data_IF_254739333716
#
_entry.id   IF_254739333716
#
_cell.length_a   1.000
_cell.length_b   1.000
_cell.length_c   1.000
_cell.angle_alpha   90.00
_cell.angle_beta   90.00
_cell.angle_gamma   90.00
#
_symmetry.space_group_name_H-M   'P 1'
#
loop_
_entity.id
_entity.type
_entity.pdbx_description
1 polymer ?
#
# COMPACT_ATOMS: atom_id res chain seq x y z
N UNK A 1 -16.38 -38.80 9.10
CA UNK A 1 -15.53 -38.05 8.68
C UNK A 1 -16.57 -36.89 8.18
N UNK A 2 -17.38 -36.15 8.46
CA UNK A 2 -17.92 -35.32 7.64
C UNK A 2 -17.33 -34.22 7.01
N UNK A 3 -17.27 -34.06 5.93
CA UNK A 3 -16.58 -32.76 5.58
C UNK A 3 -17.35 -31.67 5.38
N UNK A 4 -17.53 -30.63 6.33
CA UNK A 4 -17.85 -29.49 6.33
C UNK A 4 -17.28 -29.09 5.44
N UNK A 5 -17.98 -28.76 4.01
CA UNK A 5 -18.16 -27.79 3.18
C UNK A 5 -18.35 -26.74 3.26
N UNK A 6 -17.92 -25.52 3.88
CA UNK A 6 -17.44 -24.56 4.09
C UNK A 6 -18.62 -23.49 2.76
N UNK A 7 -20.19 -23.54 3.24
CA UNK A 7 -20.95 -23.04 2.26
C UNK A 7 -20.06 -21.20 1.73
N UNK A 8 -19.20 -21.10 0.82
CA UNK A 8 -19.05 -19.75 0.77
C UNK A 8 -20.25 -18.84 0.44
N UNK A 9 -20.46 -17.86 1.17
CA UNK A 9 -21.53 -16.80 0.92
C UNK A 9 -21.24 -16.62 -0.31
N UNK A 10 -22.90 -16.71 -1.01
CA UNK A 10 -22.32 -15.82 -2.32
C UNK A 10 -22.49 -14.13 -2.03
N UNK A 11 -21.47 -13.83 -2.59
CA UNK A 11 -21.53 -11.99 -2.68
C UNK A 11 -22.40 -11.86 -3.26
N UNK A 12 -23.59 -11.25 -2.93
CA UNK A 12 -24.33 -10.24 -3.77
C UNK A 12 -23.68 -8.68 -3.84
N UNK A 13 -24.18 -8.82 -5.25
CA UNK A 13 -24.26 -7.55 -6.34
C UNK A 13 -23.89 -6.09 -5.46
N UNK A 14 -22.77 -5.64 -5.09
CA UNK A 14 -23.05 -4.01 -4.79
C UNK A 14 -24.45 -3.42 -5.00
N UNK A 15 -25.10 -2.36 -4.35
CA UNK A 15 -26.17 -1.74 -4.48
C UNK A 15 -25.66 -0.62 -5.32
N UNK A 16 -25.23 0.35 -6.37
CA UNK A 16 -25.07 1.60 -7.03
C UNK A 16 -25.81 2.47 -6.24
N UNK A 17 -25.52 3.48 -5.42
CA UNK A 17 -25.94 4.61 -5.07
C UNK A 17 -25.92 5.73 -5.57
N UNK A 18 -25.27 5.91 -6.65
CA UNK A 18 -24.97 7.44 -7.36
C UNK A 18 -23.70 7.44 -8.50
N UNK A 19 -24.05 7.94 -9.93
CA UNK A 19 -23.07 7.71 -10.15
C UNK A 19 -23.26 8.92 -11.09
N UNK A 20 -21.86 9.89 -11.56
CA UNK A 20 -21.90 11.31 -12.31
C UNK A 20 -20.73 11.19 -13.37
N UNK A 21 -21.12 11.40 -14.59
CA UNK A 21 -20.29 11.42 -15.63
C UNK A 21 -19.49 12.51 -15.98
N UNK A 22 -18.72 13.08 -15.70
CA UNK A 22 -17.73 13.89 -16.75
C UNK A 22 -16.56 13.78 -17.44
N UNK A 23 -16.23 14.93 -18.54
CA UNK A 23 -15.23 14.51 -19.38
C UNK A 23 -13.74 15.63 -18.33
N UNK A 24 -12.71 15.09 -18.85
CA UNK A 24 -11.43 15.73 -18.55
C UNK A 24 -10.35 15.76 -19.23
N UNK A 25 -9.39 16.69 -19.51
CA UNK A 25 -8.68 17.33 -20.12
C UNK A 25 -7.35 15.55 -20.16
N UNK A 26 -7.48 15.27 -21.72
CA UNK A 26 -6.70 14.18 -21.98
C UNK A 26 -7.24 13.16 -22.87
N UNK A 27 -9.02 13.49 -23.18
CA UNK A 27 -9.61 12.36 -23.97
C UNK A 27 -10.40 11.85 -23.13
N UNK A 28 -10.49 12.06 -21.55
CA UNK A 28 -10.89 10.86 -20.33
C UNK A 28 -12.29 11.74 -20.26
N UNK A 29 -13.09 9.90 -20.64
CA UNK A 29 -14.59 10.40 -19.61
C UNK A 29 -14.14 9.63 -18.15
N UNK A 30 -14.77 10.19 -17.18
CA UNK A 30 -14.64 10.16 -15.77
C UNK A 30 -16.02 9.31 -15.28
N UNK A 31 -16.76 8.64 -14.68
CA UNK A 31 -17.71 8.13 -13.88
C UNK A 31 -17.18 8.31 -12.67
N UNK A 32 -17.19 8.95 -11.71
CA UNK A 32 -17.75 8.70 -10.35
C UNK A 32 -18.96 7.52 -9.75
N UNK A 33 -18.47 6.58 -8.78
CA UNK A 33 -19.62 5.60 -8.68
C UNK A 33 -19.14 5.59 -7.24
N UNK A 34 -20.51 5.23 -6.00
CA UNK A 34 -21.26 5.42 -5.35
C UNK A 34 -21.50 4.00 -5.26
N UNK A 35 -21.03 2.84 -4.24
CA UNK A 35 -21.78 1.82 -3.87
C UNK A 35 -21.80 1.85 -2.40
N UNK A 36 -23.21 1.01 -2.21
CA UNK A 36 -23.46 0.70 -0.54
C UNK A 36 -23.25 -1.00 -0.62
N UNK A 37 -22.15 -1.05 0.31
CA UNK A 37 -21.72 -2.40 0.59
C UNK A 37 -21.75 -3.04 2.13
N UNK A 38 -21.86 -4.29 2.31
CA UNK A 38 -21.76 -4.52 3.69
C UNK A 38 -20.44 -4.07 3.86
N UNK A 39 -20.26 -3.56 5.32
CA UNK A 39 -19.35 -3.91 6.18
C UNK A 39 -18.61 -4.85 6.79
N UNK A 40 -20.08 -6.26 7.10
CA UNK A 40 -18.97 -7.57 7.52
C UNK A 40 -19.69 -8.22 6.21
N UNK A 41 -19.20 -9.12 5.60
CA UNK A 41 -19.66 -10.04 4.75
C UNK A 41 -20.18 -11.27 5.08
N UNK A 42 -20.04 -11.31 6.87
CA UNK A 42 -20.39 -12.25 7.67
C UNK A 42 -22.22 -11.98 7.94
N UNK A 43 -22.05 -10.86 8.16
CA UNK A 43 -23.73 -10.27 8.82
C UNK A 43 -24.08 -9.19 7.28
N UNK A 44 -24.35 -9.76 6.52
CA UNK A 44 -24.64 -8.54 4.89
C UNK A 44 -25.74 -7.67 5.30
N UNK A 45 -27.06 -7.92 6.29
CA UNK A 45 -28.00 -7.35 6.57
C UNK A 45 -27.97 -6.58 7.97
N UNK A 46 -26.70 -6.44 8.51
CA UNK A 46 -26.04 -4.97 9.46
C UNK A 46 -26.17 -4.23 8.93
N UNK A 47 -25.02 -3.32 9.58
CA UNK A 47 -24.40 -1.99 8.96
C UNK A 47 -23.53 -2.38 7.73
N UNK A 48 -24.13 -1.08 6.97
CA UNK A 48 -23.29 -0.75 5.08
C UNK A 48 -22.75 0.11 5.43
N UNK A 49 -21.33 0.28 4.23
CA UNK A 49 -20.53 0.89 3.94
C UNK A 49 -19.92 1.54 2.71
N UNK A 50 -20.71 2.70 2.30
CA UNK A 50 -19.89 3.58 1.28
C UNK A 50 -18.65 3.16 0.64
N UNK A 51 -18.39 2.27 -0.66
CA UNK A 51 -17.43 2.38 -1.55
C UNK A 51 -17.53 3.31 -2.26
N UNK A 52 -16.87 4.05 -2.53
CA UNK A 52 -16.28 4.83 -4.09
C UNK A 52 -15.20 4.63 -5.04
N UNK A 53 -15.58 4.78 -6.38
CA UNK A 53 -14.74 4.29 -7.02
C UNK A 53 -14.49 5.69 -8.58
N UNK A 54 -13.73 5.70 -8.99
CA UNK A 54 -13.71 6.63 -10.25
C UNK A 54 -13.62 5.69 -11.49
N UNK A 55 -14.22 5.30 -12.55
CA UNK A 55 -13.76 4.58 -13.81
C UNK A 55 -13.74 5.91 -14.67
N UNK A 56 -12.64 4.91 -15.51
CA UNK A 56 -12.35 6.23 -17.20
C UNK A 56 -12.16 5.45 -17.74
N UNK A 57 -12.64 5.95 -18.83
CA UNK A 57 -12.42 5.34 -20.66
C UNK A 57 -11.99 6.68 -21.62
N UNK A 58 -11.71 6.31 -22.50
CA UNK A 58 -11.35 6.99 -23.49
C UNK A 58 -12.75 7.69 -24.22
N UNK A 59 -12.19 9.40 -24.32
CA UNK A 59 -13.48 10.20 -24.99
C UNK A 59 -13.08 10.61 -26.17
N UNK A 60 -13.25 9.63 -27.36
CA UNK A 60 -13.80 10.37 -28.66
C UNK A 60 -15.23 10.74 -29.52
N UNK A 61 -14.75 12.03 -29.99
CA UNK A 61 -16.02 12.35 -30.74
C UNK A 61 -15.83 12.04 -32.51
N UNK A 62 -16.16 10.79 -33.00
CA UNK A 62 -16.02 10.67 -34.02
C UNK A 62 -16.66 11.11 -34.93
N UNK A 63 -15.99 11.50 -36.50
CA UNK A 63 -16.28 12.35 -37.21
C UNK A 63 -17.93 11.61 -38.04
N UNK A 64 -17.99 10.61 -37.84
CA UNK A 64 -19.18 9.01 -38.21
C UNK A 64 -19.40 8.72 -37.33
N UNK A 65 -20.54 8.89 -36.41
CA UNK A 65 -21.38 8.39 -35.71
C UNK A 65 -21.57 6.97 -36.05
N UNK A 66 -20.68 5.80 -35.76
CA UNK A 66 -21.40 4.18 -35.70
C UNK A 66 -22.22 3.57 -34.71
N UNK A 67 -23.67 3.71 -34.58
CA UNK A 67 -24.44 3.51 -33.55
C UNK A 67 -23.67 2.27 -33.05
N UNK A 68 -23.24 0.73 -33.40
CA UNK A 68 -21.98 0.02 -32.93
C UNK A 68 -21.22 0.61 -31.73
N UNK A 69 -21.02 1.28 -31.27
CA UNK A 69 -19.72 1.54 -31.14
C UNK A 69 -20.13 2.57 -29.24
N UNK A 70 -21.76 2.99 -29.79
CA UNK A 70 -22.46 3.91 -28.52
C UNK A 70 -22.52 2.75 -27.22
N UNK A 71 -22.35 1.70 -27.50
CA UNK A 71 -22.96 0.83 -26.43
C UNK A 71 -21.66 -0.59 -26.17
N UNK A 72 -20.35 -0.08 -26.52
CA UNK A 72 -19.01 -1.17 -26.67
C UNK A 72 -19.27 -1.93 -25.16
N UNK A 73 -19.52 -2.63 -24.67
CA UNK A 73 -19.11 -3.30 -23.18
C UNK A 73 -17.37 -3.72 -23.44
N UNK A 74 -16.89 -2.62 -22.91
CA UNK A 74 -15.39 -2.70 -22.78
C UNK A 74 -15.20 -3.67 -21.51
N UNK A 75 -13.53 -4.77 -21.78
CA UNK A 75 -13.70 -4.99 -20.68
C UNK A 75 -13.04 -4.07 -19.48
N UNK A 76 -13.03 -4.57 -18.33
CA UNK A 76 -12.71 -3.81 -17.34
C UNK A 76 -11.29 -4.01 -16.59
N UNK A 77 -10.78 -3.13 -16.40
CA UNK A 77 -9.54 -3.14 -15.36
C UNK A 77 -9.27 -2.73 -14.14
N UNK A 78 -9.91 -3.47 -13.44
CA UNK A 78 -9.80 -2.68 -11.65
C UNK A 78 -7.98 -2.80 -11.29
N UNK A 79 -8.24 -1.38 -10.88
CA UNK A 79 -6.47 -0.76 -9.78
C UNK A 79 -6.67 -0.95 -8.43
N UNK A 80 -5.95 -1.85 -7.83
CA UNK A 80 -5.54 -1.87 -6.60
C UNK A 80 -4.75 -1.07 -5.76
N UNK A 81 -5.04 0.07 -5.33
CA UNK A 81 -4.04 1.21 -4.67
C UNK A 81 -3.15 -0.05 -3.39
N UNK A 82 -1.69 0.25 -3.47
CA UNK A 82 -0.98 0.01 -2.45
C UNK A 82 -1.38 0.91 -1.09
N UNK A 83 -0.26 0.62 -0.11
CA UNK A 83 -0.89 0.97 1.28
C UNK A 83 -0.19 -0.26 2.53
N UNK A 84 -1.04 -0.44 3.10
CA UNK A 84 -2.60 -0.21 3.13
C UNK A 84 -3.02 1.12 3.42
N UNK A 85 -4.73 1.02 3.09
CA UNK A 85 -4.83 2.83 4.12
C UNK A 85 -4.55 3.82 2.75
N UNK A 86 -4.17 3.75 1.82
CA UNK A 86 -4.21 4.68 0.77
C UNK A 86 -5.29 5.03 -0.41
N UNK A 87 -5.63 6.20 -0.56
CA UNK A 87 -6.85 6.30 -1.63
C UNK A 87 -6.32 6.69 -3.20
N UNK A 88 -7.10 5.67 -4.03
CA UNK A 88 -6.39 6.14 -5.52
C UNK A 88 -6.67 7.98 -6.17
N UNK A 89 -5.72 8.44 -6.33
CA UNK A 89 -5.45 9.60 -7.27
C UNK A 89 -6.83 9.69 -7.98
N UNK A 90 -7.49 10.61 -9.15
CA UNK A 90 -7.94 10.85 -10.31
C UNK A 90 -7.06 9.89 -11.36
N UNK A 91 -8.04 9.26 -11.94
CA UNK A 91 -7.65 8.27 -12.83
C UNK A 91 -6.61 9.35 -13.86
N UNK A 92 -6.40 10.70 -14.28
CA UNK A 92 -5.82 11.69 -15.02
C UNK A 92 -4.35 11.37 -14.90
N UNK A 93 -4.24 11.42 -13.51
CA UNK A 93 -2.88 11.41 -12.49
C UNK A 93 -2.07 10.48 -12.70
N UNK A 94 -2.34 8.95 -13.11
CA UNK A 94 -1.86 8.10 -13.22
C UNK A 94 -0.78 8.02 -14.22
N UNK A 95 0.74 7.76 -14.66
CA UNK A 95 0.89 7.65 -15.71
C UNK A 95 0.75 6.52 -16.77
N UNK A 96 0.23 5.48 -16.19
CA UNK A 96 -0.26 4.63 -17.13
C UNK A 96 -1.41 3.72 -17.55
N UNK A 97 -2.53 5.26 -17.22
CA UNK A 97 -3.85 5.20 -17.30
C UNK A 97 -3.82 5.53 -19.04
N UNK A 98 -3.25 6.25 -19.64
CA UNK A 98 -4.07 5.77 -20.63
C UNK A 98 -3.08 4.95 -22.20
N UNK A 99 -1.83 4.38 -21.10
CA UNK A 99 -1.52 2.80 -22.10
C UNK A 99 -2.13 1.79 -21.82
N UNK A 100 -2.89 1.35 -20.27
CA UNK A 100 -4.08 0.84 -20.42
C UNK A 100 -5.25 1.12 -20.96
N UNK A 101 -5.49 2.24 -21.39
CA UNK A 101 -6.89 2.34 -21.88
C UNK A 101 -6.19 2.53 -23.72
N UNK A 102 -5.26 1.88 -23.66
CA UNK A 102 -4.93 2.10 -25.50
C UNK A 102 -5.00 0.70 -26.09
N UNK A 103 -4.85 -0.46 -24.50
CA UNK A 103 -4.45 -1.78 -24.74
C UNK A 103 -6.09 -2.26 -24.80
N UNK A 104 -7.51 -1.27 -25.36
CA UNK A 104 -8.89 -1.89 -25.32
C UNK A 104 -9.41 -1.75 -23.85
N UNK A 105 -8.91 -1.67 -22.54
CA UNK A 105 -9.82 -1.44 -21.54
C UNK A 105 -10.28 -0.31 -21.16
N UNK A 106 -11.19 -0.34 -20.19
CA UNK A 106 -11.71 0.81 -19.76
C UNK A 106 -11.31 0.67 -17.77
N UNK A 107 -10.74 1.23 -16.68
CA UNK A 107 -10.19 1.09 -15.97
C UNK A 107 -11.02 1.46 -14.87
N UNK A 108 -11.41 0.62 -13.68
CA UNK A 108 -11.88 1.19 -12.38
C UNK A 108 -10.77 1.37 -11.15
N UNK A 109 -10.66 2.53 -10.77
CA UNK A 109 -9.87 3.07 -9.69
C UNK A 109 -10.94 3.04 -8.55
N UNK A 110 -10.57 1.99 -7.30
CA UNK A 110 -11.13 1.97 -6.44
C UNK A 110 -10.52 2.58 -4.93
N UNK A 111 -11.28 3.27 -4.00
CA UNK A 111 -10.77 3.71 -2.91
C UNK A 111 -11.25 2.39 -2.11
N UNK A 112 -10.21 1.69 -1.74
CA UNK A 112 -10.80 0.71 -0.96
C UNK A 112 -11.29 0.95 0.65
N UNK A 113 -12.27 0.16 1.24
CA UNK A 113 -12.56 0.38 2.25
C UNK A 113 -11.96 1.31 3.20
N UNK A 114 -12.11 2.22 3.94
CA UNK A 114 -11.59 3.00 4.89
C UNK A 114 -10.59 4.50 4.28
N UNK A 115 -10.65 4.17 3.33
CA UNK A 115 -9.94 4.88 2.51
C UNK A 115 -10.42 6.49 1.52
N UNK A 116 -10.51 7.67 1.24
CA UNK A 116 -10.38 8.23 0.38
C UNK A 116 -12.04 8.83 0.77
N UNK A 117 -12.83 8.63 -0.45
CA UNK A 117 -14.63 8.72 -0.13
C UNK A 117 -15.18 7.29 -0.08
N UNK A 118 -14.13 6.34 0.54
CA UNK A 118 -14.64 4.85 1.11
C UNK A 118 -15.20 5.00 2.40
N UNK A 119 -16.18 5.52 3.31
CA UNK A 119 -16.08 5.29 4.13
C UNK A 119 -14.93 5.89 5.21
N UNK A 120 -13.96 7.12 5.29
CA UNK A 120 -12.89 7.50 5.74
C UNK A 120 -12.53 6.80 7.01
N UNK A 121 -11.47 6.28 7.46
CA UNK A 121 -11.36 6.24 8.80
C UNK A 121 -9.82 7.24 8.83
N UNK A 122 -10.33 7.99 9.92
CA UNK A 122 -9.44 9.07 10.60
C UNK A 122 -9.30 8.87 12.11
N UNK A 123 -8.43 9.37 12.77
CA UNK A 123 -8.56 9.48 14.45
C UNK A 123 -10.14 9.70 14.70
N UNK A 124 -10.57 10.94 14.47
CA UNK A 124 -12.16 11.30 15.17
C UNK A 124 -13.11 10.66 14.49
N UNK A 125 -13.14 9.79 13.12
CA UNK A 125 -14.16 9.12 12.59
C UNK A 125 -14.09 7.45 13.67
N UNK A 126 -12.61 7.30 13.59
CA UNK A 126 -12.28 6.07 14.65
C UNK A 126 -13.00 6.02 15.82
N UNK A 127 -12.63 6.97 16.51
CA UNK A 127 -13.17 7.35 17.93
C UNK A 127 -14.68 7.56 18.12
N UNK A 128 -15.23 7.49 17.03
CA UNK A 128 -16.87 7.56 17.23
C UNK A 128 -17.35 6.16 17.33
N UNK A 129 -16.43 5.12 17.08
CA UNK A 129 -16.77 3.89 16.64
C UNK A 129 -17.20 3.27 18.60
N UNK A 130 -16.85 3.86 19.32
CA UNK A 130 -17.25 3.40 20.56
C UNK A 130 -15.28 3.36 21.46
N UNK A 131 -15.47 2.43 22.68
CA UNK A 131 -14.39 2.13 23.21
C UNK A 131 -12.97 1.49 22.40
N UNK A 132 -11.96 1.42 22.45
CA UNK A 132 -10.98 0.81 22.09
C UNK A 132 -11.02 -0.50 21.55
N UNK A 133 -11.71 -1.42 22.03
CA UNK A 133 -12.14 -2.99 21.91
C UNK A 133 -12.86 -2.49 20.41
N UNK A 134 -14.51 -1.88 20.40
CA UNK A 134 -14.71 -1.69 19.47
C UNK A 134 -13.88 -0.88 18.19
N UNK A 135 -13.12 -0.48 18.40
CA UNK A 135 -12.24 0.54 17.36
C UNK A 135 -11.81 -0.98 16.94
N UNK A 136 -11.24 -1.16 17.52
CA UNK A 136 -10.19 -2.56 16.81
C UNK A 136 -11.00 -3.19 16.45
N UNK A 137 -12.16 -4.26 16.48
CA UNK A 137 -13.01 -4.65 16.21
C UNK A 137 -13.43 -4.48 14.99
N UNK A 138 -13.27 -2.76 14.38
CA UNK A 138 -14.23 -2.60 13.14
C UNK A 138 -12.62 -2.54 12.34
N UNK A 139 -11.71 -1.60 13.01
CA UNK A 139 -10.41 -2.42 12.01
C UNK A 139 -10.23 -3.55 11.41
N UNK A 140 -10.03 -5.06 12.01
CA UNK A 140 -10.30 -5.75 11.86
C UNK A 140 -10.87 -6.50 10.21
N UNK A 141 -11.78 -5.67 10.03
CA UNK A 141 -12.95 -5.60 8.39
C UNK A 141 -12.13 -4.67 7.19
N UNK A 142 -11.30 -4.65 7.87
CA UNK A 142 -10.34 -3.43 6.28
C UNK A 142 -9.06 -3.78 5.87
N UNK A 143 -8.81 -5.42 6.18
CA UNK A 143 -7.97 -5.71 5.67
C UNK A 143 -8.52 -6.07 3.94
N UNK A 144 -7.21 -7.11 3.33
CA UNK A 144 -7.39 -7.92 1.81
C UNK A 144 -8.74 -8.78 1.67
N UNK A 145 -8.96 -9.52 2.67
CA UNK A 145 -9.88 -10.57 2.12
C UNK A 145 -11.42 -9.76 2.39
N UNK A 146 -11.72 -8.71 2.78
CA UNK A 146 -12.86 -7.77 3.27
C UNK A 146 -12.49 -7.04 1.99
N UNK A 147 -11.39 -5.93 1.36
CA UNK A 147 -11.20 -5.41 0.48
C UNK A 147 -11.44 -6.33 -1.21
N UNK A 148 -10.89 -7.46 -1.54
CA UNK A 148 -11.44 -8.70 -2.10
C UNK A 148 -13.31 -8.70 -2.18
N UNK A 149 -13.64 -8.88 -1.58
CA UNK A 149 -15.37 -9.29 -1.41
C UNK A 149 -15.98 -7.95 -1.83
N UNK A 150 -15.35 -7.16 -1.76
CA UNK A 150 -15.85 -5.33 -1.89
C UNK A 150 -15.71 -5.64 -3.42
N UNK A 151 -14.55 -5.34 -3.94
CA UNK A 151 -14.01 -5.30 -5.45
C UNK A 151 -15.43 -7.07 -6.02
N UNK A 152 -15.28 -7.91 -5.67
CA UNK A 152 -15.80 -8.82 -6.08
C UNK A 152 -17.75 -8.39 -6.36
N UNK A 153 -18.06 -7.93 -5.58
CA UNK A 153 -19.63 -7.44 -5.44
C UNK A 153 -19.44 -6.08 -6.14
N UNK A 154 -18.44 -5.05 -6.20
CA UNK A 154 -18.96 -3.98 -7.09
C UNK A 154 -18.76 -4.63 -8.38
N UNK A 155 -17.85 -5.79 -8.94
CA UNK A 155 -17.58 -6.49 -10.24
C UNK A 155 -19.01 -6.62 -10.76
N UNK A 156 -19.95 -8.01 -9.86
CA UNK A 156 -21.14 -8.30 -9.95
C UNK A 156 -22.07 -7.15 -10.31
N UNK A 157 -22.28 -5.22 -9.74
CA UNK A 157 -22.80 -4.58 -10.27
C UNK A 157 -22.85 -4.17 -11.41
N UNK A 158 -21.34 -3.90 -11.47
CA UNK A 158 -20.96 -3.05 -12.90
C UNK A 158 -21.09 -3.67 -14.33
N UNK A 159 -20.86 -5.57 -14.29
CA UNK A 159 -21.20 -6.30 -15.33
C UNK A 159 -22.71 -7.05 -15.62
N UNK A 160 -23.16 -6.50 -14.66
CA UNK A 160 -24.61 -7.28 -14.25
C UNK A 160 -25.49 -7.56 -15.87
N UNK A 161 -24.99 -6.89 -16.90
CA UNK A 161 -25.74 -6.51 -17.85
C UNK A 161 -24.67 -7.45 -18.77
N UNK A 162 -23.57 -7.82 -18.73
CA UNK A 162 -22.66 -7.95 -19.54
C UNK A 162 -22.18 -9.13 -20.00
N UNK A 163 -22.54 -9.79 -21.01
CA UNK A 163 -22.68 -11.56 -21.41
C UNK A 163 -21.24 -12.12 -20.76
N UNK A 164 -21.53 -13.12 -20.35
CA UNK A 164 -21.04 -14.27 -19.43
C UNK A 164 -19.44 -14.49 -19.27
N UNK A 165 -18.97 -14.40 -20.59
CA UNK A 165 -18.06 -14.28 -21.32
C UNK A 165 -16.96 -13.25 -21.40
N UNK A 166 -17.56 -12.10 -20.85
CA UNK A 166 -17.33 -10.71 -19.93
C UNK A 166 -17.27 -10.17 -18.94
N UNK A 167 -17.82 -11.14 -18.28
CA UNK A 167 -18.32 -10.84 -16.84
C UNK A 167 -16.65 -10.77 -16.08
N UNK A 168 -15.46 -11.53 -16.29
CA UNK A 168 -15.06 -11.20 -15.75
C UNK A 168 -13.83 -9.97 -16.08
N UNK A 169 -12.97 -9.77 -14.90
CA UNK A 169 -12.21 -8.42 -14.56
C UNK A 169 -10.85 -8.58 -14.71
N UNK A 170 -10.12 -7.62 -15.33
CA UNK A 170 -8.60 -8.06 -15.27
C UNK A 170 -8.47 -7.39 -13.96
N UNK A 171 -7.13 -7.36 -13.19
CA UNK A 171 -6.69 -6.91 -12.59
C UNK A 171 -5.70 -5.98 -12.14
N UNK A 172 -5.23 -5.17 -12.03
CA UNK A 172 -3.47 -4.40 -11.55
C UNK A 172 -3.78 -3.71 -10.27
N UNK A 173 -2.32 -4.15 -9.68
CA UNK A 173 -1.97 -3.73 -8.17
C UNK A 173 -0.93 -3.73 -7.84
N UNK A 174 -0.35 -2.40 -7.40
CA UNK A 174 0.94 -2.08 -7.05
C UNK A 174 0.97 -2.28 -5.37
N UNK A 175 1.99 -2.57 -4.68
CA UNK A 175 2.15 -3.33 -3.17
C UNK A 175 1.37 -3.78 -2.94
N UNK A 176 0.92 -3.29 -1.45
CA UNK A 176 -0.35 -4.01 -1.26
C UNK A 176 -1.94 -4.23 -1.88
N UNK A 177 -1.75 -3.66 -2.63
CA UNK A 177 -3.09 -3.88 -3.95
C UNK A 177 -2.63 -5.23 -4.31
N UNK A 178 -1.45 -5.56 -4.60
CA UNK A 178 -1.25 -6.69 -4.97
C UNK A 178 -1.21 -8.11 -3.92
N UNK A 179 -1.51 -7.60 -2.84
CA UNK A 179 -1.72 -8.43 -1.85
C UNK A 179 -2.76 -8.21 -1.84
N UNK A 180 -4.10 -7.74 -1.92
CA UNK A 180 -5.08 -7.71 -2.40
C UNK A 180 -5.13 -8.72 -3.57
N UNK A 181 -4.72 -8.80 -4.66
CA UNK A 181 -4.47 -9.65 -5.73
C UNK A 181 -4.60 -10.89 -5.65
N UNK A 182 -3.62 -11.45 -4.53
CA UNK A 182 -3.00 -12.51 -3.82
C UNK A 182 -4.39 -13.21 -3.16
N UNK A 183 -4.99 -12.39 -2.18
CA UNK A 183 -6.25 -12.85 -1.99
C UNK A 183 -7.81 -13.06 -2.75
N UNK A 184 -7.63 -12.05 -3.80
CA UNK A 184 -8.59 -12.29 -5.18
C UNK A 184 -8.48 -13.70 -5.57
N UNK A 185 -6.82 -14.49 -6.04
CA UNK A 185 -6.76 -15.42 -6.58
C UNK A 185 -7.19 -16.76 -5.76
N UNK A 186 -7.25 -16.71 -4.43
CA UNK A 186 -7.48 -17.49 -3.01
C UNK A 186 -8.31 -17.48 -2.91
N UNK A 187 -9.10 -16.80 -3.42
CA UNK A 187 -10.87 -16.74 -2.83
C UNK A 187 -12.00 -16.16 -3.60
N UNK A 188 -11.75 -15.96 -4.53
CA UNK A 188 -12.97 -15.60 -5.91
C UNK A 188 -11.64 -15.58 -7.00
N UNK A 189 -11.09 -16.58 -7.40
CA UNK A 189 -10.55 -16.11 -8.32
C UNK A 189 -11.42 -16.68 -9.91
N UNK A 190 -12.74 -17.05 -10.06
CA UNK A 190 -13.75 -16.95 -10.86
C UNK A 190 -13.86 -15.65 -11.12
N UNK A 191 -13.75 -14.66 -10.70
CA UNK A 191 -13.92 -13.17 -10.64
C UNK A 191 -12.92 -12.46 -11.82
N UNK A 192 -11.65 -13.35 -11.80
CA UNK A 192 -10.85 -12.37 -12.47
C UNK A 192 -10.65 -12.96 -13.61
N UNK A 193 -9.68 -12.49 -14.72
CA UNK A 193 -9.35 -12.76 -16.22
C UNK A 193 -8.10 -13.31 -16.25
N UNK A 194 -7.40 -12.00 -15.68
CA UNK A 194 -5.86 -12.03 -15.81
C UNK A 194 -5.15 -10.86 -14.70
N UNK A 195 -4.62 -10.86 -14.27
CA UNK A 195 -3.71 -10.43 -12.82
C UNK A 195 -2.32 -9.75 -13.17
N UNK A 196 -1.97 -8.34 -12.99
CA UNK A 196 -0.92 -7.83 -12.92
C UNK A 196 -0.38 -7.09 -11.32
N UNK A 197 0.77 -7.31 -11.14
CA UNK A 197 1.08 -7.14 -10.10
C UNK A 197 2.48 -6.08 -10.21
N UNK A 198 2.87 -5.33 -9.18
CA UNK A 198 4.11 -4.38 -9.26
C UNK A 198 4.49 -4.17 -8.09
N UNK A 199 5.29 -4.67 -7.60
CA UNK A 199 6.19 -4.99 -6.48
C UNK A 199 5.08 -5.38 -5.29
N UNK A 200 3.85 -6.18 -5.76
CA UNK A 200 2.91 -6.77 -4.46
C UNK A 200 2.80 -8.43 -4.56
N UNK A 201 4.07 -9.21 -4.83
CA UNK A 201 4.11 -10.65 -4.80
C UNK A 201 4.00 -10.53 -3.15
N UNK A 202 2.99 -10.82 -1.97
CA UNK A 202 2.28 -10.92 -0.90
C UNK A 202 3.47 -11.81 -0.33
N UNK A 203 4.61 -11.79 0.43
CA UNK A 203 4.94 -13.29 1.56
C UNK A 203 3.78 -13.72 1.45
N UNK A 204 4.07 -14.94 1.19
CA UNK A 204 3.16 -15.99 1.97
C UNK A 204 3.67 -16.73 3.46
N UNK A 205 3.50 -15.55 4.54
CA UNK A 205 3.87 -15.52 6.09
C UNK A 205 2.60 -15.44 6.81
N UNK A 206 2.74 -15.93 8.00
CA UNK A 206 1.46 -16.14 8.63
C UNK A 206 1.68 -15.22 9.83
N UNK A 207 3.56 -14.22 10.22
CA UNK A 207 3.14 -13.56 11.07
C UNK A 207 4.77 -12.70 10.62
N UNK A 208 4.39 -11.43 10.25
CA UNK A 208 5.34 -10.20 9.97
C UNK A 208 6.85 -10.61 10.35
N UNK A 209 7.06 -10.70 11.58
CA UNK A 209 8.73 -10.56 12.04
C UNK A 209 9.16 -11.45 10.95
N UNK A 210 9.19 -12.05 10.83
CA UNK A 210 10.12 -12.57 9.70
C UNK A 210 10.77 -11.88 8.27
N UNK A 211 9.28 -11.47 7.92
CA UNK A 211 9.17 -10.26 6.69
C UNK A 211 10.27 -9.12 7.22
N UNK A 212 10.25 -8.32 8.48
CA UNK A 212 11.02 -7.16 8.79
C UNK A 212 12.57 -8.01 8.93
N UNK A 213 13.06 -9.04 9.62
CA UNK A 213 14.28 -9.63 9.66
C UNK A 213 14.90 -9.42 8.37
N UNK A 214 14.04 -9.92 7.59
CA UNK A 214 14.65 -9.44 6.01
C UNK A 214 14.91 -8.37 5.55
N UNK A 215 13.60 -7.58 5.98
CA UNK A 215 14.18 -6.03 5.49
C UNK A 215 14.99 -4.93 6.36
N UNK A 216 15.17 -5.83 7.41
CA UNK A 216 16.16 -4.66 7.84
C UNK A 216 17.20 -5.06 7.71
N UNK A 217 17.85 -6.06 6.99
CA UNK A 217 19.40 -6.24 6.19
C UNK A 217 19.24 -5.45 4.52
N UNK A 218 17.75 -5.18 4.18
CA UNK A 218 17.61 -4.63 2.91
C UNK A 218 17.90 -2.72 3.30
N UNK A 219 17.22 -2.43 4.35
CA UNK A 219 17.31 -0.97 4.95
C UNK A 219 18.78 -0.85 5.21
N UNK A 220 19.79 -1.69 5.53
CA UNK A 220 21.12 -1.25 5.97
C UNK A 220 21.98 -1.30 4.72
N UNK A 221 21.87 -2.11 3.92
CA UNK A 221 22.11 -1.72 2.64
C UNK A 221 21.95 -0.41 1.73
N UNK A 222 20.92 -0.19 1.89
CA UNK A 222 20.63 1.21 1.88
C UNK A 222 20.66 2.65 2.53
N UNK A 223 20.78 2.18 3.74
CA UNK A 223 22.20 3.19 4.50
C UNK A 223 23.30 3.29 4.07
N UNK A 224 24.21 1.81 4.03
CA UNK A 224 25.30 2.08 3.57
C UNK A 224 25.48 2.45 2.27
N UNK A 225 25.20 3.00 1.34
CA UNK A 225 24.52 2.89 -0.02
C UNK A 225 24.20 4.48 -0.42
N UNK A 226 23.36 5.48 0.97
CA UNK A 226 23.29 6.55 1.14
C UNK A 226 24.65 7.20 1.76
N UNK A 227 25.16 6.58 2.69
CA UNK A 227 26.74 7.12 3.63
C UNK A 227 27.81 7.07 2.54
N UNK A 228 27.55 6.23 1.22
CA UNK A 228 28.84 5.45 0.24
C UNK A 228 28.64 6.75 -0.81
N UNK A 229 27.11 7.36 -1.03
CA UNK A 229 26.97 8.32 -1.79
C UNK A 229 27.24 9.52 -1.72
N UNK A 230 26.92 10.05 -0.35
CA UNK A 230 26.75 11.06 0.81
C UNK A 230 27.72 10.96 1.77
N UNK A 231 29.09 11.04 1.91
CA UNK A 231 29.68 10.73 2.75
C UNK A 231 29.98 11.92 3.82
N UNK A 232 29.43 13.10 3.84
CA UNK A 232 29.79 14.34 4.46
C UNK A 232 28.32 14.18 5.50
N UNK A 233 27.37 13.45 4.67
CA UNK A 233 26.06 13.56 5.63
C UNK A 233 26.03 12.60 6.66
N UNK A 234 27.31 11.98 7.54
CA UNK A 234 27.31 11.11 8.39
C UNK A 234 27.64 12.27 9.61
N UNK A 235 28.11 13.14 9.41
CA UNK A 235 28.45 14.37 10.12
C UNK A 235 27.33 15.13 10.14
N UNK A 236 26.53 15.50 8.86
CA UNK A 236 25.73 16.23 9.14
C UNK A 236 24.27 15.66 10.02
N UNK A 237 23.98 14.15 9.64
CA UNK A 237 23.10 13.60 10.28
C UNK A 237 23.10 13.48 12.23
N UNK A 238 24.47 13.19 12.25
CA UNK A 238 25.16 13.53 13.69
C UNK A 238 24.63 14.88 14.42
N UNK A 239 24.91 15.95 13.51
CA UNK A 239 24.49 17.30 13.79
C UNK A 239 23.18 17.31 14.15
N UNK A 240 22.21 16.95 13.47
CA UNK A 240 20.44 17.10 13.72
C UNK A 240 20.18 16.27 14.80
N UNK A 241 21.04 14.92 15.00
CA UNK A 241 20.78 14.31 16.54
C UNK A 241 21.07 14.88 17.27
N UNK A 242 21.87 15.51 17.59
CA UNK A 242 22.80 16.27 18.42
C UNK A 242 21.41 17.41 18.76
N UNK A 243 21.16 18.08 18.16
CA UNK A 243 20.11 19.52 17.82
C UNK A 243 19.09 18.77 18.85
N UNK A 244 18.21 18.08 18.55
CA UNK A 244 17.03 16.98 18.80
C UNK A 244 17.69 16.44 19.83
N UNK A 245 18.33 16.10 20.35
CA UNK A 245 18.58 15.34 22.10
C UNK A 245 18.87 16.21 22.77
N UNK A 246 19.20 17.87 22.06
CA UNK A 246 18.91 18.78 23.37
C UNK A 246 17.25 19.13 23.68
N UNK A 247 16.54 19.34 22.66
CA UNK A 247 15.51 19.75 22.69
C UNK A 247 14.63 18.40 23.41
N UNK A 248 15.18 17.48 23.90
CA UNK A 248 15.01 16.50 24.97
C UNK A 248 13.74 15.24 24.30
N UNK A 249 13.07 14.82 25.63
CA UNK A 249 12.08 13.46 24.64
C UNK A 249 10.68 14.05 24.15
N UNK A 250 10.33 15.66 24.12
CA UNK A 250 9.39 15.88 23.54
C UNK A 250 9.46 16.71 22.15
N UNK A 251 10.68 16.56 21.54
CA UNK A 251 11.43 16.91 20.36
C UNK A 251 11.40 18.39 19.82
N UNK A 252 11.31 18.59 18.67
CA UNK A 252 10.80 19.90 17.99
C UNK A 252 9.56 19.69 17.76
N UNK A 253 8.65 21.04 18.17
CA UNK A 253 7.47 20.87 17.32
C UNK A 253 7.48 21.34 15.93
N UNK A 254 6.30 20.04 15.40
CA UNK A 254 6.00 20.20 14.02
C UNK A 254 4.80 20.96 13.68
N UNK A 255 4.49 21.41 12.14
CA UNK A 255 3.53 22.19 11.93
C UNK A 255 1.74 21.50 12.13
N UNK A 256 2.46 20.13 11.53
CA UNK A 256 1.20 19.28 12.02
C UNK A 256 0.87 18.87 13.18
N UNK A 257 1.55 19.33 14.55
CA UNK A 257 1.01 19.32 15.46
C UNK A 257 1.86 18.19 16.43
N UNK A 258 2.47 17.41 15.92
CA UNK A 258 3.80 16.10 16.08
C UNK A 258 4.60 16.39 16.72
N UNK A 259 5.64 15.60 17.35
CA UNK A 259 7.21 16.24 17.62
C UNK A 259 7.99 15.44 16.66
N UNK A 260 8.97 16.18 16.56
CA UNK A 260 10.33 15.27 15.84
C UNK A 260 11.15 15.16 16.61
N UNK A 261 10.97 14.02 17.17
CA UNK A 261 12.19 13.66 17.72
C UNK A 261 13.43 12.78 16.76
N UNK A 262 14.32 12.68 18.07
CA UNK A 262 15.56 11.19 16.56
C UNK A 262 15.04 10.09 16.24
N UNK A 263 14.01 9.38 16.90
CA UNK A 263 13.68 7.90 16.20
C UNK A 263 11.93 8.68 14.91
N UNK A 264 11.43 9.49 15.10
CA UNK A 264 10.93 10.20 14.02
C UNK A 264 12.13 10.89 13.20
N UNK A 265 12.98 11.49 13.13
CA UNK A 265 13.89 12.31 12.02
C UNK A 265 14.08 10.30 11.17
N UNK A 266 14.52 9.66 11.96
CA UNK A 266 15.04 8.44 10.94
C UNK A 266 14.22 7.74 9.95
N UNK A 267 12.59 8.63 10.23
CA UNK A 267 11.84 7.22 9.44
C UNK A 267 12.09 8.37 8.14
N UNK A 268 12.93 8.71 8.01
CA UNK A 268 12.79 9.66 6.44
C UNK A 268 13.81 8.60 5.95
N UNK A 269 14.30 7.51 6.32
CA UNK A 269 14.98 6.40 5.57
C UNK A 269 13.76 5.41 4.77
N UNK A 270 12.20 5.49 5.09
CA UNK A 270 11.42 5.08 4.01
C UNK A 270 11.65 5.88 2.47
N UNK A 271 11.80 6.75 2.45
CA UNK A 271 12.35 7.76 0.87
C UNK A 271 13.31 6.86 0.19
N UNK A 272 14.18 5.75 1.10
CA UNK A 272 15.49 5.02 0.74
C UNK A 272 14.81 3.83 -0.60
N UNK A 273 13.40 3.40 -0.60
CA UNK A 273 12.98 2.09 -1.27
C UNK A 273 12.23 3.07 -2.24
N UNK A 274 12.14 4.12 -2.78
CA UNK A 274 11.71 4.72 -4.22
C UNK A 274 13.08 5.76 -4.91
N UNK A 275 13.13 5.63 -6.05
CA UNK A 275 13.85 6.15 -7.80
C UNK A 275 13.86 7.47 -6.44
N UNK A 276 15.55 8.22 -6.53
CA UNK A 276 15.93 9.72 -6.22
C UNK A 276 15.46 9.74 -4.60
N UNK A 277 14.97 8.81 -3.94
CA UNK A 277 14.86 8.67 -2.53
C UNK A 277 16.34 8.97 -1.88
N UNK A 278 17.31 8.52 -2.03
CA UNK A 278 18.66 8.82 -1.39
C UNK A 278 18.96 10.57 -1.68
N UNK A 279 18.78 11.21 -2.71
CA UNK A 279 18.99 12.39 -3.39
C UNK A 279 18.31 13.52 -2.62
N UNK A 280 16.33 12.69 -2.36
CA UNK A 280 15.57 13.33 -1.46
C UNK A 280 16.18 13.20 0.30
N UNK A 281 16.76 12.54 0.25
CA UNK A 281 16.80 12.83 1.52
C UNK A 281 18.26 13.39 2.57
N UNK A 282 19.07 13.06 1.00
CA UNK A 282 20.14 14.23 1.13
C UNK A 282 19.87 15.48 1.31
N UNK A 283 19.46 15.99 0.39
CA UNK A 283 18.83 17.18 0.29
C UNK A 283 18.31 18.20 1.37
N UNK A 284 17.27 17.31 2.04
CA UNK A 284 16.48 17.59 3.79
C UNK A 284 17.83 17.55 4.69
N UNK A 285 18.84 16.56 4.75
CA UNK A 285 19.83 16.84 5.72
C UNK A 285 20.60 17.94 5.60
N UNK A 286 21.12 18.07 4.54
CA UNK A 286 21.74 19.30 3.67
C UNK A 286 20.95 20.97 4.54
N UNK A 287 19.77 20.85 3.98
CA UNK A 287 19.04 22.33 4.10
C UNK A 287 18.73 22.31 5.62
N UNK A 288 18.41 21.12 6.22
CA UNK A 288 18.16 20.85 7.85
C UNK A 288 19.74 21.95 8.50
N UNK A 289 20.67 21.26 8.41
CA UNK A 289 22.28 21.05 8.77
C UNK A 289 22.53 23.07 8.53
N UNK A 290 22.06 23.69 7.53
CA UNK A 290 22.51 25.40 7.30
C UNK A 290 21.35 25.83 8.03
N UNK A 291 20.33 25.50 7.99
CA UNK A 291 19.26 26.09 8.58
C UNK A 291 19.89 26.46 10.50
N UNK A 292 20.66 25.20 11.14
CA UNK A 292 21.54 25.10 12.29
C UNK A 292 22.96 26.04 12.46
N UNK A 293 23.01 25.89 11.62
CA UNK A 293 24.54 27.18 11.33
C UNK A 293 24.03 27.87 11.32
N UNK A 294 23.27 28.71 10.54
CA UNK A 294 23.06 29.98 9.90
C UNK A 294 22.31 30.43 11.64
N UNK A 295 20.98 29.91 11.62
CA UNK A 295 20.17 30.17 12.90
C UNK A 295 20.16 29.53 13.95
N UNK A 296 20.81 28.21 14.75
CA UNK A 296 21.04 27.83 15.58
C UNK A 296 19.92 27.02 15.37
N UNK A 297 18.61 27.02 14.57
CA UNK A 297 17.39 26.37 14.72
C UNK A 297 17.25 26.45 13.20
N UNK A 298 15.71 25.24 13.51
CA UNK A 298 15.22 24.91 12.10
C UNK A 298 13.94 25.85 11.30
N UNK A 299 14.36 25.86 10.50
CA UNK A 299 13.44 26.66 9.97
C UNK A 299 11.77 26.25 9.65
N UNK A 300 11.02 26.78 9.36
CA UNK A 300 9.54 26.40 9.14
C UNK A 300 9.27 25.57 8.42
N UNK A 301 9.86 26.13 7.10
CA UNK A 301 9.95 25.43 5.51
C UNK A 301 10.26 24.13 5.66
N UNK A 302 11.96 23.90 6.23
CA UNK A 302 12.49 22.57 7.12
C UNK A 302 11.73 21.72 7.92
N UNK A 303 11.51 21.86 8.55
CA UNK A 303 9.98 21.34 9.52
C UNK A 303 9.02 20.82 8.94
N UNK A 304 8.28 21.82 7.64
CA UNK A 304 7.55 21.44 6.91
C UNK A 304 7.72 20.19 6.03
N UNK A 305 8.81 20.40 5.28
CA UNK A 305 9.55 18.62 4.65
C UNK A 305 9.85 17.51 5.37
N UNK A 306 10.37 18.08 6.69
CA UNK A 306 10.42 17.00 7.42
C UNK A 306 9.14 15.97 8.35
N UNK A 307 8.73 17.14 8.27
CA UNK A 307 6.90 16.85 8.50
C UNK A 307 6.15 15.98 7.43
N UNK A 308 6.23 16.28 6.63
CA UNK A 308 5.54 15.81 4.88
C UNK A 308 6.26 14.06 4.47
N UNK A 309 7.62 14.16 4.56
CA UNK A 309 8.81 13.44 4.44
C UNK A 309 8.14 11.90 5.94
N UNK A 310 7.72 12.18 6.95
CA UNK A 310 7.30 11.17 8.14
C UNK A 310 6.08 11.12 8.17
N UNK A 311 4.78 11.67 7.57
CA UNK A 311 3.60 11.87 7.89
C UNK A 311 2.75 10.69 8.18
N UNK A 312 2.55 10.29 8.92
CA UNK A 312 1.43 8.98 9.35
C UNK A 312 0.34 9.27 9.77
N UNK A 313 -0.04 10.94 10.29
CA UNK A 313 -1.13 11.31 10.63
C UNK A 313 -2.33 11.12 10.09
N UNK A 314 -2.47 11.24 8.72
CA UNK A 314 -3.34 11.16 7.17
C UNK A 314 -3.67 9.81 6.82
N UNK A 315 -2.99 8.86 7.91
CA UNK A 315 -3.00 7.56 7.14
C UNK A 315 -3.21 6.16 8.56
N UNK A 316 -3.98 7.41 9.11
CA UNK A 316 -4.28 6.13 10.23
C UNK A 316 -4.21 4.30 9.80
N UNK A 317 -5.05 3.98 8.99
CA UNK A 317 -5.07 2.23 8.49
C UNK A 317 -3.81 2.24 8.53
N UNK A 318 -3.08 2.67 7.31
CA UNK A 318 -1.75 2.48 7.23
C UNK A 318 -0.99 1.91 8.13
N UNK A 319 -0.81 2.99 9.43
CA UNK A 319 0.03 2.88 10.83
C UNK A 319 -0.51 1.68 11.57
N UNK A 320 -1.85 1.49 11.29
CA UNK A 320 -2.36 0.83 12.09
C UNK A 320 -2.08 -1.28 11.83
N UNK A 321 -2.64 -1.24 10.04
CA UNK A 321 -3.05 -2.19 9.55
C UNK A 321 -1.40 -2.78 8.94
N UNK A 322 -0.67 -2.32 8.99
CA UNK A 322 0.78 -2.56 7.61
C UNK A 322 0.99 -4.02 8.69
N UNK A 323 1.17 -4.27 9.82
CA UNK A 323 1.99 -5.49 10.28
C UNK A 323 0.57 -6.88 10.13
N UNK A 324 -0.76 -5.85 10.38
CA UNK A 324 -1.20 -7.23 10.05
C UNK A 324 -1.94 -7.67 8.82
N UNK A 325 -1.33 -7.12 8.08
CA UNK A 325 -1.37 -7.40 6.38
C UNK A 325 -0.52 -8.74 6.03
N UNK A 326 0.23 -9.40 7.38
CA UNK A 326 0.78 -10.73 6.95
C UNK A 326 0.24 -11.72 7.91
N UNK A 327 -1.06 -11.38 9.26
CA UNK A 327 -1.44 -12.12 10.17
C UNK A 327 -2.05 -13.00 9.41
N UNK A 328 -2.01 -14.35 9.99
CA UNK A 328 -3.37 -15.28 10.50
C UNK A 328 -2.82 -15.77 11.02
N UNK A 329 -3.92 -16.25 11.96
CA UNK A 329 -3.57 -16.75 13.63
C UNK A 329 -2.56 -16.45 14.50
N UNK A 330 -1.36 -15.16 14.31
CA UNK A 330 -1.00 -14.76 15.05
C UNK A 330 -0.92 -13.31 15.13
N UNK A 331 -0.21 -12.99 16.31
CA UNK A 331 -0.96 -11.12 17.05
C UNK A 331 0.55 -10.55 15.86
N UNK A 332 0.41 -9.35 15.75
CA UNK A 332 1.73 -8.75 15.23
C UNK A 332 2.75 -8.63 15.85
N UNK A 333 2.33 -7.93 17.15
CA UNK A 333 3.32 -8.14 17.72
C UNK A 333 4.33 -6.59 18.23
N UNK A 334 3.79 -5.65 17.27
CA UNK A 334 5.21 -4.50 16.95
C UNK A 334 6.36 -5.29 16.31
N UNK A 335 6.33 -6.41 15.67
CA UNK A 335 7.50 -6.96 15.08
C UNK A 335 8.50 -6.45 14.27
N UNK A 336 7.96 -5.30 13.61
CA UNK A 336 9.53 -4.16 13.02
C UNK A 336 9.67 -3.35 14.72
N UNK A 337 9.33 -3.56 15.30
CA UNK A 337 9.99 -2.98 16.85
C UNK A 337 10.90 -4.31 17.10
N UNK A 338 10.69 -5.62 17.53
CA UNK A 338 10.90 -6.30 17.93
C UNK A 338 12.23 -7.02 16.99
N UNK A 339 11.82 -7.10 15.88
CA UNK A 339 13.04 -7.12 14.59
C UNK A 339 14.34 -6.15 14.89
N UNK A 340 13.89 -5.02 15.26
CA UNK A 340 14.70 -3.93 15.33
C UNK A 340 16.18 -4.47 16.87
N UNK A 341 15.43 -4.78 17.56
CA UNK A 341 16.36 -5.63 18.86
C UNK A 341 17.92 -6.46 18.30
N UNK A 342 17.07 -7.41 17.15
CA UNK A 342 18.48 -8.20 16.59
C UNK A 342 19.67 -7.06 15.69
N UNK A 343 19.29 -6.44 15.31
CA UNK A 343 19.86 -5.17 14.73
C UNK A 343 20.23 -3.69 15.56
N UNK A 344 20.85 -4.18 16.93
CA UNK A 344 20.70 -3.27 17.69
C UNK A 344 22.25 -2.64 17.38
N UNK A 345 22.85 -3.32 17.10
CA UNK A 345 24.26 -2.73 16.65
C UNK A 345 23.89 -2.09 15.37
N UNK A 346 23.26 -1.65 14.78
CA UNK A 346 23.24 -0.62 13.47
C UNK A 346 22.33 0.51 14.19
N UNK A 347 21.51 -0.58 14.90
CA UNK A 347 19.63 0.74 15.25
C UNK A 347 19.86 1.10 16.49
N UNK A 348 20.40 1.04 17.24
CA UNK A 348 20.66 1.03 18.91
C UNK A 348 21.01 2.85 18.97
N UNK A 349 20.41 3.85 19.27
CA UNK A 349 21.09 5.41 19.75
C UNK A 349 21.99 5.37 21.01
N UNK A 350 21.79 4.07 21.66
CA UNK A 350 22.50 4.23 22.65
C UNK A 350 23.87 3.28 23.07
N UNK A 351 23.60 2.70 21.99
CA UNK A 351 25.43 1.62 21.70
C UNK A 351 25.91 2.44 20.51
N UNK A 352 25.63 3.63 19.91
CA UNK A 352 26.58 4.03 18.54
C UNK A 352 27.66 4.38 19.23
N UNK A 353 28.70 4.79 18.32
CA UNK A 353 30.19 4.46 18.82
C UNK A 353 30.41 5.66 18.24
N UNK A 354 31.08 7.08 18.74
CA UNK A 354 31.25 7.96 18.32
C UNK A 354 31.93 8.31 16.61
N UNK A 355 32.55 7.58 15.68
CA UNK A 355 32.63 7.50 14.31
C UNK A 355 31.52 6.97 13.70
N UNK A 356 30.66 6.52 14.31
CA UNK A 356 29.38 5.45 12.91
C UNK A 356 28.54 6.39 12.43
N UNK A 357 28.03 6.02 11.25
CA UNK A 357 27.13 6.53 10.82
C UNK A 357 25.45 6.04 11.53
N UNK A 358 24.77 7.06 11.67
CA UNK A 358 23.47 6.46 12.15
C UNK A 358 22.39 6.37 10.96
N UNK A 359 21.77 5.06 11.42
CA UNK A 359 21.15 4.58 10.03
C UNK A 359 19.54 4.89 10.54
N UNK A 360 18.84 5.42 9.58
CA UNK A 360 17.64 5.99 9.15
C UNK A 360 17.10 4.06 8.99
N UNK A 361 15.50 4.32 9.24
CA UNK A 361 14.83 3.24 9.38
C UNK A 361 13.74 3.13 7.88
N UNK A 362 13.42 1.50 7.88
CA UNK A 362 12.63 1.69 6.98
C UNK A 362 11.17 1.68 6.48
N UNK A 363 10.09 1.20 5.58
CA UNK A 363 8.85 1.05 6.38
C UNK A 363 8.15 0.40 7.09
N UNK A 364 8.65 0.97 8.54
CA UNK A 364 8.26 0.16 9.32
C UNK A 364 7.70 0.85 10.35
N UNK A 365 6.77 0.45 11.33
CA UNK A 365 5.71 1.05 12.19
C UNK A 365 5.68 0.45 13.35
N UNK A 366 5.90 1.73 14.63
CA UNK A 366 7.05 1.37 16.03
C UNK A 366 5.39 2.08 16.83
N UNK A 367 5.73 1.08 18.07
CA UNK A 367 4.55 1.71 19.01
C UNK A 367 5.09 3.15 19.43
N UNK A 368 6.55 3.85 19.68
CA UNK A 368 6.50 5.15 19.77
C UNK A 368 5.74 6.03 18.87
N UNK A 369 5.48 5.50 17.29
CA UNK A 369 4.50 6.82 16.61
C UNK A 369 3.77 7.28 17.13
N UNK A 370 2.71 6.32 17.72
CA UNK A 370 1.89 6.89 18.68
C UNK A 370 2.43 7.44 19.83
N UNK A 371 2.89 8.09 20.60
CA UNK A 371 3.25 9.33 21.31
C UNK A 371 3.75 10.73 20.15
N UNK A 372 4.89 9.98 18.86
CA UNK A 372 5.49 11.51 18.52
C UNK A 372 4.53 12.27 17.55
N UNK A 373 3.43 11.43 16.50
CA UNK A 373 2.27 11.74 16.29
C UNK A 373 1.18 12.53 16.78
N UNK A 374 0.57 13.58 16.06
CA UNK A 374 -0.78 13.96 16.60
C UNK A 374 -1.83 13.86 16.56
N UNK A 375 -2.39 12.72 15.16
CA UNK A 375 -3.47 11.98 15.31
C UNK A 375 -3.04 10.75 15.35
N UNK A 376 -2.01 9.76 15.02
CA UNK A 376 -2.33 8.61 15.84
C UNK A 376 -1.93 8.39 17.66
N UNK A 377 -1.31 9.34 18.02
CA UNK A 377 -1.67 9.63 19.60
C UNK A 377 -3.33 9.19 20.18
N UNK A 378 -3.87 9.67 19.24
CA UNK A 378 -5.53 9.41 19.89
C UNK A 378 -5.76 8.10 19.91
N UNK A 379 -5.53 7.52 18.71
CA UNK A 379 -5.91 5.81 19.01
C UNK A 379 -5.03 4.96 19.19
N UNK A 380 -3.81 5.09 20.20
CA UNK A 380 -2.57 4.25 20.53
C UNK A 380 -3.01 2.98 21.42
N UNK A 381 -4.43 3.47 22.20
CA UNK A 381 -5.04 2.13 22.60
C UNK A 381 -5.74 1.01 21.92
N UNK A 382 -6.11 1.67 20.78
CA UNK A 382 -6.49 0.74 19.56
C UNK A 382 -5.78 0.00 18.53
N UNK A 383 -4.65 0.98 18.75
CA UNK A 383 -3.18 -0.04 18.14
C UNK A 383 -2.37 -0.69 18.68
N UNK A 384 -2.10 -0.77 20.15
CA UNK A 384 -1.81 -1.52 20.89
C UNK A 384 -2.41 -2.89 20.94
N UNK A 385 -3.90 -2.79 20.89
CA UNK A 385 -5.48 -4.14 21.03
C UNK A 385 -4.57 -4.69 19.74
N UNK A 386 -4.99 -3.97 18.46
CA UNK A 386 -4.48 -4.49 17.18
C UNK A 386 -3.59 -5.21 17.27
N UNK A 387 -2.43 -4.67 17.81
CA UNK A 387 -0.96 -5.40 17.52
C UNK A 387 -0.56 -6.60 18.77
N UNK A 388 -1.47 -6.71 19.86
CA UNK A 388 -1.60 -7.93 20.53
C UNK A 388 -2.89 -9.09 20.03
N UNK A 389 -3.82 -9.05 19.03
CA UNK A 389 -4.92 -9.67 18.46
C UNK A 389 -4.57 -10.62 17.59
N UNK A 390 -4.21 -12.26 18.17
CA UNK A 390 -4.52 -13.50 17.42
C UNK A 390 -4.91 -13.63 16.57
N UNK A 391 -6.50 -13.13 16.65
CA UNK A 391 -8.03 -13.82 15.99
C UNK A 391 -7.60 -13.67 14.40
N UNK A 392 -6.49 -13.23 13.58
CA UNK A 392 -6.78 -12.98 12.22
C UNK A 392 -6.98 -14.21 11.19
N UNK A 393 -8.13 -14.12 10.42
CA UNK A 393 -8.47 -14.79 9.58
C UNK A 393 -7.85 -14.76 8.15
N UNK A 394 -7.95 -15.56 7.93
CA UNK A 394 -6.50 -16.30 6.01
C UNK A 394 -6.89 -15.06 5.46
N UNK A 395 -5.33 -14.91 4.83
CA UNK A 395 -5.24 -14.06 3.87
C UNK A 395 -4.93 -14.73 2.24
N UNK A 396 -4.65 -15.94 2.20
CA UNK A 396 -4.47 -16.46 1.16
C UNK A 396 -4.91 -18.08 1.45
N UNK A 397 -5.04 -18.61 0.34
CA UNK A 397 -5.09 -20.20 0.02
C UNK A 397 -4.01 -20.44 -1.04
N UNK A 398 -2.72 -21.34 -0.03
CA UNK A 398 -1.64 -21.66 -1.03
C UNK A 398 -2.29 -23.21 -1.50
N UNK A 399 -3.42 -24.01 -1.61
CA UNK A 399 -3.77 -24.70 -2.47
C UNK A 399 -4.55 -24.38 -3.45
N UNK A 400 -5.14 -23.21 -2.72
CA UNK A 400 -5.65 -22.99 -4.38
C UNK A 400 -4.81 -22.34 -5.72
N UNK A 401 -3.81 -21.12 -5.27
CA UNK A 401 -3.00 -20.67 -5.70
C UNK A 401 -1.97 -21.57 -6.34
N UNK A 402 -2.10 -23.12 -5.41
CA UNK A 402 -0.85 -24.20 -6.47
C UNK A 402 -1.96 -24.82 -7.77
N UNK A 403 -3.33 -24.34 -7.72
CA UNK A 403 -4.39 -24.57 -8.75
C UNK A 403 -4.79 -23.56 -9.46
N UNK A 404 -3.70 -22.36 -9.45
CA UNK A 404 -4.56 -21.40 -9.87
C UNK A 404 -4.49 -21.65 -11.61
N UNK A 405 -5.33 -20.96 -12.25
CA UNK A 405 -5.88 -20.72 -13.79
C UNK A 405 -5.77 -20.05 -14.40
N UNK A 406 -5.78 -18.36 -13.60
CA UNK A 406 -6.11 -17.39 -13.77
C UNK A 406 -4.18 -16.90 -14.22
N UNK A 407 -3.84 -16.16 -15.65
CA UNK A 407 -2.40 -15.75 -15.61
C UNK A 407 -2.09 -14.71 -15.14
N UNK A 408 -1.32 -14.91 -14.10
CA UNK A 408 -0.90 -13.61 -13.38
C UNK A 408 0.88 -13.34 -14.22
N UNK A 409 1.06 -11.86 -14.02
CA UNK A 409 2.30 -11.25 -14.59
C UNK A 409 2.83 -10.37 -13.85
N UNK A 410 3.91 -10.80 -12.72
CA UNK A 410 4.69 -9.50 -11.75
C UNK A 410 5.87 -8.82 -12.34
N UNK A 411 5.62 -7.86 -11.48
CA UNK A 411 7.45 -6.95 -11.52
C UNK A 411 7.77 -7.19 -9.97
N UNK A 412 8.98 -7.94 -10.24
CA UNK A 412 9.98 -7.97 -9.01
C UNK A 412 10.91 -7.01 -8.76
N UNK A 413 11.59 -6.49 -7.48
CA UNK A 413 12.46 -5.38 -7.93
C UNK A 413 13.72 -6.04 -6.57
N UNK A 414 15.03 -6.60 -6.87
CA UNK A 414 15.87 -7.27 -6.09
C UNK A 414 16.06 -5.83 -4.76
N UNK A 415 15.86 -4.71 -5.24
CA UNK A 415 16.63 -3.99 -4.35
C UNK A 415 15.16 -3.43 -3.31
N UNK A 416 14.23 -3.69 -3.69
CA UNK A 416 13.24 -3.04 -2.36
C UNK A 416 13.23 -3.32 -1.44
N UNK A 417 12.94 -2.59 -0.90
CA UNK A 417 12.80 -2.32 1.04
C UNK A 417 11.45 -2.41 1.92
N UNK A 418 10.20 -2.77 0.94
CA UNK A 418 9.32 -2.80 1.39
C UNK A 418 8.55 -3.92 1.03
N UNK A 419 8.76 -4.79 -0.01
CA UNK A 419 8.38 -6.09 -0.23
C UNK A 419 9.41 -7.21 -0.57
N UNK A 420 10.22 -7.82 0.19
CA UNK A 420 10.99 -8.39 0.14
C UNK A 420 10.88 -9.68 -1.13
N UNK A 421 12.36 -9.28 -1.73
CA UNK A 421 12.39 -10.22 -2.77
C UNK A 421 12.76 -11.34 -3.17
N UNK A 422 13.36 -12.28 -1.80
CA UNK A 422 13.25 -13.71 -1.66
C UNK A 422 11.82 -14.41 -1.64
N UNK A 423 11.12 -13.54 -0.50
CA UNK A 423 9.63 -13.99 0.30
C UNK A 423 8.74 -13.59 -1.47
N UNK A 424 8.63 -12.86 -2.07
CA UNK A 424 8.12 -12.27 -3.20
C UNK A 424 8.08 -13.71 -4.61
N UNK A 425 9.70 -14.22 -4.76
CA UNK A 425 10.06 -14.88 -5.63
C UNK A 425 9.61 -16.33 -5.25
N UNK A 426 9.11 -16.41 -3.82
CA UNK A 426 9.15 -17.54 -2.80
C UNK A 426 7.38 -17.82 -3.34
N UNK A 427 6.57 -16.61 -3.39
CA UNK A 427 5.04 -16.65 -3.63
C UNK A 427 5.03 -16.85 -5.08
N UNK A 428 5.47 -16.19 -5.99
CA UNK A 428 5.45 -16.78 -7.12
C UNK A 428 5.60 -17.67 -7.89
N UNK A 429 6.55 -18.75 -7.43
CA UNK A 429 6.80 -20.36 -7.79
C UNK A 429 5.86 -21.07 -6.68
N UNK A 430 4.75 -20.29 -5.85
CA UNK A 430 3.68 -21.04 -5.38
C UNK A 430 2.58 -20.43 -5.97
N UNK A 431 2.41 -19.93 -6.81
CA UNK A 431 1.23 -19.80 -8.41
C UNK A 431 1.25 -20.18 -9.54
N UNK A 432 0.89 -20.84 -9.65
CA UNK A 432 0.23 -22.07 -10.81
C UNK A 432 0.52 -20.67 -12.15
N UNK A 433 1.75 -20.98 -13.18
CA UNK A 433 1.44 -19.54 -14.36
C UNK A 433 1.83 -18.65 -13.82
N UNK A 434 2.71 -18.09 -12.99
CA UNK A 434 2.84 -16.85 -12.27
C UNK A 434 4.11 -16.54 -13.56
N UNK A 435 3.83 -15.57 -14.09
CA UNK A 435 5.54 -14.95 -15.05
C UNK A 435 6.04 -14.04 -13.92
N UNK A 436 7.27 -13.21 -14.09
CA UNK A 436 7.96 -12.51 -13.67
C UNK A 436 8.81 -12.23 -13.90
N UNK A 437 8.89 -10.61 -14.15
CA UNK A 437 10.15 -9.42 -15.03
C UNK A 437 10.43 -9.25 -13.41
N UNK A 438 11.63 -9.85 -13.37
CA UNK A 438 12.53 -9.45 -12.16
C UNK A 438 13.95 -8.30 -12.68
N UNK A 439 14.14 -6.91 -11.68
CA UNK A 439 15.39 -6.37 -12.14
C UNK A 439 16.18 -5.92 -10.62
N UNK A 440 17.21 -5.47 -11.11
CA UNK A 440 17.75 -4.57 -9.70
C UNK A 440 18.22 -3.63 -10.14
N UNK A 441 17.51 -2.65 -11.34
CA UNK A 441 17.98 -1.10 -11.80
C UNK A 441 16.68 -0.48 -11.57
N UNK A 442 15.48 -1.14 -10.64
CA UNK A 442 14.56 -0.49 -10.59
C UNK A 442 13.47 -0.79 -9.26
N UNK A 443 12.90 0.24 -8.79
CA UNK A 443 12.55 0.65 -7.13
C UNK A 443 11.21 0.35 -7.00
N UNK A 444 10.70 0.16 -5.93
CA UNK A 444 9.38 -0.42 -5.46
C UNK A 444 8.33 0.68 -6.31
N UNK A 445 8.54 2.46 -6.77
CA UNK A 445 7.80 2.94 -7.18
C UNK A 445 7.71 2.98 -8.58
N UNK A 446 8.17 1.82 -9.23
CA UNK A 446 8.90 1.64 -10.63
C UNK A 446 7.70 2.09 -11.60
N UNK A 447 6.24 1.31 -10.80
CA UNK A 447 4.94 1.73 -12.12
C UNK A 447 4.77 2.99 -11.84
N UNK A 448 5.38 3.93 -11.32
CA UNK A 448 4.86 5.41 -11.47
C UNK A 448 6.56 6.39 -11.90
N UNK A 449 7.59 5.72 -11.41
CA UNK A 449 8.74 6.50 -12.29
C UNK A 449 9.54 5.76 -13.29
N UNK A 450 9.06 4.44 -13.85
CA UNK A 450 9.68 3.84 -14.68
C UNK A 450 8.48 3.16 -15.57
N UNK A 451 7.12 4.05 -15.60
CA UNK A 451 5.85 3.34 -16.10
C UNK A 451 6.24 2.49 -17.77
N UNK A 452 7.00 3.35 -18.37
CA UNK A 452 6.62 2.69 -20.08
C UNK A 452 7.91 1.69 -20.00
N UNK A 453 8.62 1.41 -19.14
CA UNK A 453 9.59 0.17 -18.77
C UNK A 453 8.56 -1.08 -18.21
N UNK A 454 8.12 -1.22 -16.70
CA UNK A 454 7.75 -2.16 -16.57
C UNK A 454 6.54 -2.34 -16.57
N UNK A 455 5.29 -1.43 -17.20
CA UNK A 455 4.07 -2.22 -17.75
C UNK A 455 4.78 -2.42 -19.23
N UNK A 456 5.31 -1.79 -19.68
CA UNK A 456 5.77 -2.95 -21.14
C UNK A 456 5.96 -4.12 -20.69
N UNK A 457 7.19 -3.99 -20.04
CA UNK A 457 7.76 -5.79 -19.74
C UNK A 457 6.42 -6.77 -19.04
N UNK A 458 5.53 -5.92 -18.32
CA UNK A 458 4.31 -7.11 -17.79
C UNK A 458 3.50 -7.47 -19.02
N UNK A 459 2.92 -6.55 -19.96
CA UNK A 459 2.37 -6.74 -21.45
C UNK A 459 3.22 -7.93 -22.00
N UNK A 460 4.30 -7.64 -22.38
CA UNK A 460 5.37 -8.68 -23.10
C UNK A 460 5.23 -10.14 -22.27
N UNK A 461 5.15 -10.15 -20.81
CA UNK A 461 5.04 -11.51 -20.26
C UNK A 461 3.20 -11.93 -20.56
N UNK A 462 3.00 -11.36 -21.05
CA UNK A 462 1.15 -11.55 -21.26
C UNK A 462 1.29 -12.05 -23.06
N UNK A 463 1.70 -11.34 -23.82
CA UNK A 463 1.39 -11.26 -25.39
C UNK A 463 2.71 -12.43 -25.50
N UNK A 464 3.59 -12.55 -25.29
CA UNK A 464 4.89 -13.30 -25.98
C UNK A 464 4.91 -14.38 -25.16
N UNK A 465 5.78 -15.37 -26.12
CA UNK A 465 6.35 -16.46 -25.19
C UNK A 465 7.53 -16.66 -25.15
N UNK A 466 7.48 -16.87 -23.90
CA UNK A 466 8.85 -17.10 -23.33
C UNK A 466 9.69 -18.24 -23.34
N UNK A 467 10.61 -19.04 -24.12
CA UNK A 467 11.35 -20.55 -23.83
C UNK A 467 12.05 -20.65 -22.73
#
# INVERSE_FOLDING_TARGET
MLRLARKMSTIAPAKIVNQKTYQVAGKLSITEHFFDCPKDYSKPDEERIRIFARSVKKHETPIVREKSKENEQLPWMLYLQGGPGMECRAPQHYPWTHTILDKGYQMLFLDQRGTGLSTPITASTLQRRGSPDEQAQHLKLHRADSIVKDAEAIRLALTADYPEEKKKWSVMGQSFGGFCIISYLSFHPEGVREAFLFGGLQPLVKSPHEVYLRLYRKVIERNQAFYEKYPDDVQRVKTMMSHLKQAGDGGVKLPSGGSLTRRRFRQLGIAFGGHGGLDAVHDLVLKATNDLELFGDLSHSTLSSIDSGTNFDDHILYAILHEPIYCEGNAPSWSAHLAQQEYAAEFDLEKHQSGDPIYFTGEMVFPWMFDDHSELSKVKETANKIAADSTWGPLFDEKQLAKNDVPVYAAAYVEDMYVEFDLSMATAKKIKGCKVFTTNVMFHDAIRSKMDEVVKQAFTLRDDVID
#
